data_IF_320138842400
#
_entry.id   IF_320138842400
#
_cell.length_a   1.000
_cell.length_b   1.000
_cell.length_c   1.000
_cell.angle_alpha   90.00
_cell.angle_beta   90.00
_cell.angle_gamma   90.00
#
_symmetry.space_group_name_H-M   'P 1'
#
loop_
_entity.id
_entity.type
_entity.pdbx_description
1 polymer ?
#
# COMPACT_ATOMS: atom_id res chain seq x y z
N UNK A 1 23.70 -13.99 35.76
CA UNK A 1 23.48 -12.92 35.42
C UNK A 1 23.09 -13.26 33.77
N UNK A 2 21.57 -13.17 33.28
CA UNK A 2 20.86 -14.09 32.22
C UNK A 2 21.34 -12.78 31.17
N UNK A 3 22.04 -13.28 30.26
CA UNK A 3 22.00 -12.60 28.93
C UNK A 3 20.68 -12.61 28.07
N UNK A 4 19.69 -11.99 28.25
CA UNK A 4 18.85 -11.95 27.45
C UNK A 4 19.40 -11.88 25.99
N UNK A 5 19.37 -12.64 25.25
CA UNK A 5 19.35 -12.65 23.85
C UNK A 5 18.20 -12.07 23.64
N UNK A 6 17.36 -11.29 23.07
CA UNK A 6 16.32 -11.16 22.16
C UNK A 6 16.24 -10.77 21.02
N UNK A 7 16.67 -12.21 20.61
CA UNK A 7 16.40 -12.85 18.94
C UNK A 7 14.78 -13.21 18.69
N UNK A 8 14.21 -11.74 18.27
CA UNK A 8 13.23 -10.85 17.83
C UNK A 8 13.58 -10.60 16.38
N UNK A 9 13.93 -12.24 15.67
CA UNK A 9 14.34 -11.96 14.22
C UNK A 9 12.82 -11.85 13.64
N UNK A 10 11.65 -10.73 14.03
CA UNK A 10 10.63 -10.50 13.09
C UNK A 10 11.13 -10.08 11.81
N UNK A 11 10.53 -10.84 10.85
CA UNK A 11 10.29 -10.91 9.08
C UNK A 11 9.18 -9.45 9.60
N UNK A 12 10.30 -8.50 8.48
CA UNK A 12 9.07 -7.58 8.27
C UNK A 12 8.68 -7.92 7.06
N UNK A 13 7.29 -7.54 6.98
CA UNK A 13 7.02 -7.86 5.57
C UNK A 13 7.15 -6.54 4.55
N UNK A 14 7.39 -7.21 3.25
CA UNK A 14 8.18 -6.29 1.89
C UNK A 14 6.73 -5.19 1.66
N UNK A 15 7.02 -4.09 1.53
CA UNK A 15 5.81 -3.25 0.90
C UNK A 15 6.87 -2.27 -0.04
N UNK A 16 6.02 -2.61 -1.19
CA UNK A 16 6.70 -2.24 -2.53
C UNK A 16 5.78 -1.34 -3.13
N UNK A 17 5.94 -0.37 -4.75
CA UNK A 17 5.14 0.45 -5.08
C UNK A 17 4.77 -0.69 -6.36
N UNK A 18 3.63 -0.53 -6.82
CA UNK A 18 3.38 -1.10 -8.27
C UNK A 18 4.11 0.13 -9.11
N UNK A 19 4.60 -0.43 -10.40
CA UNK A 19 5.43 0.03 -11.11
C UNK A 19 4.59 1.53 -11.82
N UNK A 20 3.64 1.54 -12.14
CA UNK A 20 2.81 2.69 -12.95
C UNK A 20 2.47 3.53 -11.56
N UNK A 21 2.63 3.23 -10.11
CA UNK A 21 2.45 4.09 -9.22
C UNK A 21 3.90 4.45 -8.42
N UNK A 22 4.89 3.44 -8.52
CA UNK A 22 6.07 4.39 -8.51
C UNK A 22 6.62 5.77 -9.45
N UNK A 23 6.34 5.52 -10.40
CA UNK A 23 6.39 7.04 -11.25
C UNK A 23 5.73 7.90 -10.60
N UNK A 24 4.31 7.69 -10.88
CA UNK A 24 3.17 8.85 -9.73
C UNK A 24 3.89 9.29 -8.25
N UNK A 25 4.30 7.74 -7.84
CA UNK A 25 5.09 8.42 -6.16
C UNK A 25 5.83 9.53 -6.21
N UNK A 26 6.76 9.71 -7.52
CA UNK A 26 8.28 10.42 -7.32
C UNK A 26 7.89 11.51 -7.72
N UNK A 27 6.65 12.07 -8.10
CA UNK A 27 5.92 13.30 -8.74
C UNK A 27 4.84 13.90 -7.29
N UNK A 28 5.10 12.80 -6.51
CA UNK A 28 4.18 13.13 -5.19
C UNK A 28 4.65 14.58 -4.56
N UNK A 29 4.04 15.29 -3.99
CA UNK A 29 4.34 16.54 -2.59
C UNK A 29 5.64 15.64 -1.42
N UNK A 30 6.90 16.25 -1.03
CA UNK A 30 7.57 15.69 -0.38
C UNK A 30 6.62 15.13 0.92
N UNK A 31 5.79 15.96 1.57
CA UNK A 31 4.99 15.76 2.40
C UNK A 31 3.70 14.93 2.55
N UNK A 32 3.23 14.55 1.44
CA UNK A 32 2.80 13.49 1.01
C UNK A 32 3.75 11.93 1.12
N UNK A 33 4.67 12.47 0.35
CA UNK A 33 5.63 10.92 0.08
C UNK A 33 5.89 10.20 1.52
N UNK A 34 6.30 11.21 2.55
CA UNK A 34 6.85 10.99 3.92
C UNK A 34 5.78 10.01 4.90
N UNK A 35 4.33 10.93 4.44
CA UNK A 35 2.82 10.46 5.25
C UNK A 35 2.78 9.02 4.85
N UNK A 36 3.07 9.15 3.41
CA UNK A 36 2.30 7.61 2.69
C UNK A 36 3.69 6.63 3.58
N UNK A 37 4.79 6.84 3.38
CA UNK A 37 5.74 5.94 4.26
C UNK A 37 5.37 5.35 5.64
N UNK A 38 5.46 6.66 6.10
CA UNK A 38 4.86 6.71 7.76
C UNK A 38 3.79 5.58 7.77
N UNK A 39 3.03 5.42 6.55
CA UNK A 39 1.54 4.81 6.67
C UNK A 39 2.32 3.32 6.64
N UNK A 40 2.82 3.14 6.05
CA UNK A 40 3.13 1.62 5.14
C UNK A 40 3.99 0.70 6.16
N UNK A 41 4.68 1.63 7.19
CA UNK A 41 5.69 1.23 8.30
C UNK A 41 4.63 0.50 9.21
N UNK A 42 3.49 0.81 9.20
CA UNK A 42 2.25 -0.34 9.66
C UNK A 42 2.28 -1.65 9.27
N UNK A 43 2.60 -1.83 7.80
CA UNK A 43 1.95 -2.73 6.89
C UNK A 43 3.64 -3.42 7.53
N UNK A 44 4.45 -2.81 6.96
CA UNK A 44 5.73 -3.56 7.37
C UNK A 44 5.99 -4.37 8.50
N UNK A 45 5.43 -3.97 9.81
CA UNK A 45 5.78 -4.14 11.28
C UNK A 45 4.42 -5.45 11.45
N UNK A 46 3.34 -5.27 10.61
CA UNK A 46 2.42 -6.07 11.25
C UNK A 46 1.57 -6.91 10.11
N UNK A 47 2.01 -6.76 8.86
CA UNK A 47 1.18 -7.43 7.79
C UNK A 47 -0.17 -7.41 7.60
N UNK A 48 -0.41 -8.53 7.23
CA UNK A 48 -2.08 -8.89 7.77
C UNK A 48 -3.11 -8.35 8.70
N UNK A 49 -2.23 -8.51 10.17
CA UNK A 49 -3.11 -7.98 10.93
C UNK A 49 -2.79 -6.16 11.15
N UNK A 50 -2.00 -5.66 10.19
CA UNK A 50 -2.09 -4.15 10.33
C UNK A 50 -3.80 -3.71 10.57
N UNK A 51 -3.98 -3.14 11.14
CA UNK A 51 -5.10 -1.96 11.57
C UNK A 51 -5.63 -0.88 11.73
N UNK A 52 -6.58 -0.22 12.14
CA UNK A 52 -6.75 1.07 12.53
C UNK A 52 -5.74 1.21 13.51
N UNK A 53 -5.37 2.99 13.81
CA UNK A 53 -6.39 3.81 12.68
C UNK A 53 -5.94 4.01 11.30
N UNK A 54 -4.10 3.36 10.75
CA UNK A 54 -3.67 3.76 9.65
C UNK A 54 -4.17 2.23 8.59
N UNK A 55 -4.78 1.22 8.55
CA UNK A 55 -4.92 0.40 7.31
C UNK A 55 -6.82 0.23 8.29
N UNK A 56 -7.60 0.44 6.92
CA UNK A 56 -8.53 -0.31 6.63
C UNK A 56 -9.45 -1.54 5.88
N UNK A 57 -10.18 -2.34 5.76
CA UNK A 57 -10.92 -2.66 4.03
C UNK A 57 -11.54 -1.43 3.65
N UNK A 58 -11.42 -1.57 1.64
CA UNK A 58 -11.28 -0.79 0.53
C UNK A 58 -12.37 -1.94 0.45
N UNK A 59 -13.97 -0.76 0.84
CA UNK A 59 -14.81 -1.83 0.69
C UNK A 59 -15.32 -1.65 -1.10
N UNK A 60 -16.00 -2.30 -1.65
CA UNK A 60 -16.39 -1.42 -2.84
C UNK A 60 -15.35 -2.09 -4.23
N UNK A 61 -14.10 -2.30 -3.66
CA UNK A 61 -13.57 -3.25 -4.84
C UNK A 61 -13.93 -4.83 -5.44
N UNK A 62 -13.54 -5.25 -6.70
CA UNK A 62 -13.61 -6.60 -6.93
C UNK A 62 -12.97 -7.34 -6.56
N UNK A 63 -11.48 -7.22 -5.63
CA UNK A 63 -10.71 -7.80 -4.85
C UNK A 63 -11.16 -7.71 -3.38
N UNK A 64 -11.54 -8.93 -2.50
CA UNK A 64 -11.91 -8.86 -1.51
C UNK A 64 -10.78 -8.89 -0.28
N UNK A 65 -9.34 -8.64 -0.58
CA UNK A 65 -8.27 -8.08 -0.08
C UNK A 65 -7.70 -6.96 -0.02
N UNK A 66 -8.13 -6.24 -0.91
CA UNK A 66 -8.31 -5.20 -0.81
C UNK A 66 -8.24 -3.86 0.10
N UNK A 67 -7.06 -3.15 0.73
CA UNK A 67 -7.28 -2.88 1.82
C UNK A 67 -6.75 -1.29 1.92
N UNK A 68 -7.20 -0.26 2.36
CA UNK A 68 -6.87 0.98 2.51
C UNK A 68 -5.74 1.65 3.11
N UNK A 69 -4.36 2.29 2.92
CA UNK A 69 -3.84 3.15 4.01
C UNK A 69 -4.53 4.59 4.19
N UNK A 70 -4.46 4.93 5.71
CA UNK A 70 -5.06 6.31 5.47
C UNK A 70 -4.04 7.46 6.46
N UNK A 71 -3.47 8.19 6.04
CA UNK A 71 -3.21 9.41 6.28
C UNK A 71 -2.90 10.70 6.04
N UNK A 72 -2.32 11.26 6.99
CA UNK A 72 -2.49 12.96 6.46
C UNK A 72 -1.39 13.35 6.08
N UNK A 73 -1.22 14.44 5.29
CA UNK A 73 -0.18 15.21 5.01
C UNK A 73 0.44 16.36 5.31
N UNK A 74 0.76 17.53 4.85
CA UNK A 74 1.06 18.98 5.57
C UNK A 74 0.27 18.79 6.76
N UNK A 75 1.40 18.00 7.62
CA UNK A 75 0.54 19.00 9.17
C UNK A 75 -0.69 18.50 9.53
N UNK A 76 -1.30 17.42 8.83
CA UNK A 76 -2.65 17.62 9.41
C UNK A 76 -4.00 17.80 8.05
N UNK A 77 -3.29 18.72 7.22
CA UNK A 77 -4.25 19.73 6.68
C UNK A 77 -4.77 19.00 5.15
N UNK A 78 -4.05 17.78 5.00
CA UNK A 78 -4.23 16.77 3.58
C UNK A 78 -4.94 15.30 4.07
N UNK A 79 -6.27 15.38 4.14
CA UNK A 79 -6.57 13.49 4.08
C UNK A 79 -6.36 12.80 3.04
N UNK A 80 -5.48 11.91 3.27
CA UNK A 80 -4.72 11.34 2.39
C UNK A 80 -5.56 9.40 2.45
N UNK A 81 -5.80 8.81 0.83
CA UNK A 81 -5.82 7.53 1.12
C UNK A 81 -4.96 6.91 -0.09
N UNK A 82 -4.24 5.42 0.27
CA UNK A 82 -3.61 4.54 -0.46
C UNK A 82 -4.39 3.39 -0.06
N UNK A 83 -4.78 2.62 -1.89
CA UNK A 83 -5.02 1.37 -1.75
C UNK A 83 -3.89 0.18 -2.08
N UNK A 84 -4.08 -0.79 -1.58
CA UNK A 84 -2.58 -1.67 -1.27
C UNK A 84 -3.50 -3.36 -1.37
N UNK A 85 -2.70 -3.81 -1.72
CA UNK A 85 -2.97 -5.26 -1.58
C UNK A 85 -1.94 -6.42 -1.19
N UNK A 86 -1.99 -7.66 -0.75
CA UNK A 86 -1.36 -9.01 -0.59
C UNK A 86 -0.98 -9.32 -1.72
N UNK A 87 0.17 -9.41 -2.40
CA UNK A 87 0.33 -10.51 -3.88
C UNK A 87 0.51 -12.01 -2.87
N UNK A 88 0.63 -12.86 -3.90
CA UNK A 88 0.77 -14.24 -4.05
C UNK A 88 1.77 -14.60 -3.09
N UNK A 89 2.97 -13.83 -3.09
CA UNK A 89 4.34 -13.81 -2.82
C UNK A 89 4.51 -13.48 -0.75
N UNK A 90 3.51 -13.13 -0.33
CA UNK A 90 3.03 -12.19 0.82
C UNK A 90 4.12 -10.90 1.01
N UNK A 91 3.68 -10.21 -0.55
CA UNK A 91 4.27 -9.06 -0.14
C UNK A 91 3.48 -8.01 -0.10
N UNK A 92 3.00 -7.14 0.37
CA UNK A 92 2.37 -5.85 0.24
C UNK A 92 2.34 -4.31 -0.78
N UNK A 93 1.62 -4.78 -2.08
CA UNK A 93 1.78 -3.85 -3.33
C UNK A 93 1.08 -2.51 -3.25
N UNK A 94 1.51 -1.27 -3.12
CA UNK A 94 0.59 0.01 -2.90
C UNK A 94 0.20 0.34 -4.38
N UNK A 95 -0.87 0.46 -4.64
CA UNK A 95 -0.98 0.63 -6.15
C UNK A 95 -1.68 2.24 -6.93
N UNK A 96 -1.86 2.57 -5.38
CA UNK A 96 -2.70 4.14 -6.00
C UNK A 96 -2.80 4.93 -4.83
N UNK A 97 -2.39 6.28 -4.67
CA UNK A 97 -2.51 7.09 -3.42
C UNK A 97 -3.57 8.30 -3.77
N UNK A 98 -4.50 8.98 -3.39
CA UNK A 98 -4.97 10.00 -3.38
C UNK A 98 -5.54 10.80 -2.23
N UNK A 99 -5.67 12.42 -2.63
CA UNK A 99 -5.96 13.11 -1.73
C UNK A 99 -7.48 12.98 -1.97
N UNK A 100 -8.24 12.68 -0.63
CA UNK A 100 -9.77 12.84 -0.68
C UNK A 100 -10.14 14.26 -0.52
N UNK A 101 -9.55 15.38 -0.36
CA UNK A 101 -10.04 16.85 -0.68
C UNK A 101 -10.83 17.60 -1.27
N UNK A 102 -11.58 18.39 -1.77
CA UNK A 102 -12.21 18.70 -2.70
C UNK A 102 -12.86 17.72 -3.74
N UNK A 103 -12.92 16.82 -3.72
CA UNK A 103 -13.99 15.85 -4.43
C UNK A 103 -15.15 15.48 -3.42
N UNK A 104 -16.26 14.86 -3.87
CA UNK A 104 -17.20 13.99 -2.94
C UNK A 104 -16.81 12.86 -3.03
N UNK A 105 -16.81 12.24 -1.61
CA UNK A 105 -16.24 10.97 -0.84
C UNK A 105 -16.96 9.92 -1.98
N UNK A 106 -18.12 9.97 -2.46
CA UNK A 106 -18.64 8.53 -3.66
C UNK A 106 -17.74 8.79 -4.68
N UNK A 107 -17.43 9.65 -5.23
CA UNK A 107 -16.20 10.51 -6.17
C UNK A 107 -15.41 9.90 -6.69
N UNK A 108 -14.71 9.88 -4.95
CA UNK A 108 -12.97 9.76 -4.41
C UNK A 108 -12.84 8.28 -4.32
N UNK A 109 -13.75 7.41 -4.49
CA UNK A 109 -13.85 6.34 -3.78
C UNK A 109 -13.47 5.76 -5.08
N UNK A 110 -14.78 6.00 -5.86
CA UNK A 110 -15.17 5.38 -6.79
C UNK A 110 -13.96 5.02 -8.23
N UNK A 111 -13.09 6.39 -7.93
CA UNK A 111 -11.64 6.57 -8.85
C UNK A 111 -10.97 5.63 -8.20
N UNK A 112 -10.29 5.90 -6.71
CA UNK A 112 -9.25 4.87 -6.43
C UNK A 112 -9.36 3.79 -6.59
N UNK A 113 -10.81 3.21 -6.42
CA UNK A 113 -10.65 1.75 -6.56
C UNK A 113 -10.90 1.58 -8.15
N UNK A 114 -11.32 2.10 -8.94
CA UNK A 114 -10.88 1.84 -10.33
C UNK A 114 -9.87 1.93 -10.88
N UNK A 115 -8.50 2.62 -9.88
CA UNK A 115 -7.49 2.52 -10.47
C UNK A 115 -6.78 0.90 -10.00
N UNK A 116 -7.05 1.10 -8.60
CA UNK A 116 -6.79 -0.11 -7.80
C UNK A 116 -6.76 -1.27 -8.17
N UNK A 117 -8.01 -1.57 -8.77
CA UNK A 117 -8.49 -2.88 -8.93
C UNK A 117 -7.70 -3.32 -10.54
N UNK A 118 -7.95 -2.12 -11.20
CA UNK A 118 -6.91 -2.44 -12.35
C UNK A 118 -5.79 -2.62 -12.08
N UNK A 119 -4.90 -2.12 -11.62
CA UNK A 119 -3.38 -2.02 -11.39
C UNK A 119 -3.13 -3.63 -10.66
N UNK A 120 -3.90 -4.12 -9.60
CA UNK A 120 -3.68 -5.17 -9.05
C UNK A 120 -4.30 -6.86 -9.77
N UNK A 121 -5.48 -6.21 -10.70
CA UNK A 121 -5.59 -7.31 -11.80
C UNK A 121 -4.19 -7.83 -13.04
N UNK A 122 -3.63 -6.44 -13.32
CA UNK A 122 -2.43 -6.83 -14.41
C UNK A 122 -1.48 -6.82 -13.50
N UNK A 123 -0.89 -6.72 -11.85
CA UNK A 123 0.03 -7.65 -11.05
C UNK A 123 -0.18 -9.42 -10.88
N UNK A 124 -1.33 -9.51 -10.68
CA UNK A 124 -1.39 -10.40 -10.79
C UNK A 124 -2.02 -11.60 -11.91
N UNK A 125 -1.81 -10.93 -13.34
CA UNK A 125 -1.75 -11.75 -14.41
C UNK A 125 -0.32 -11.69 -14.58
N UNK A 126 0.77 -10.89 -14.55
CA UNK A 126 1.98 -11.06 -14.32
C UNK A 126 2.84 -12.09 -13.72
N UNK A 127 2.30 -11.93 -12.27
CA UNK A 127 2.43 -13.01 -11.58
C UNK A 127 2.19 -14.20 -11.85
N UNK A 128 1.09 -15.10 -12.87
CA UNK A 128 0.99 -16.46 -13.55
C UNK A 128 1.54 -16.68 -14.72
N UNK A 129 1.84 -15.85 -15.44
CA UNK A 129 2.60 -15.89 -16.40
C UNK A 129 4.73 -15.66 -16.05
N UNK A 130 4.87 -15.53 -14.51
CA UNK A 130 5.88 -15.34 -14.50
C UNK A 130 6.94 -16.49 -13.66
N UNK A 131 6.91 -17.75 -14.06
CA UNK A 131 7.63 -18.99 -13.83
C UNK A 131 9.10 -17.95 -14.49
N UNK A 132 9.35 -17.22 -15.08
CA UNK A 132 10.97 -17.02 -15.42
C UNK A 132 10.50 -14.80 -15.16
N UNK A 133 11.31 -14.82 -14.13
CA UNK A 133 12.36 -13.50 -14.48
C UNK A 133 13.75 -13.83 -13.61
N UNK A 134 14.76 -13.64 -14.41
CA UNK A 134 16.30 -13.74 -14.20
C UNK A 134 16.41 -12.77 -13.72
N UNK A 135 17.29 -12.97 -12.38
CA UNK A 135 18.09 -11.56 -11.62
C UNK A 135 18.69 -10.79 -11.61
N UNK A 136 18.40 -9.76 -11.84
CA UNK A 136 19.05 -8.55 -12.21
C UNK A 136 20.05 -8.62 -11.92
N UNK A 137 21.87 -8.43 -13.12
CA UNK A 137 22.99 -8.73 -12.60
C UNK A 137 23.37 -7.10 -12.48
#
# INVERSE_FOLDING_TARGET
>A
MVSASIDCTGQEWEVYFHDEFDAEFEHLDRAVRLGLIAAMRAVEHAGPHAGRPHVDVLHGSKFANMKELRFTARAGREVWRAAFAFDPDRRACVLVAGAKQGKSQSAFYKQLIQVADRRFADLLASAVNGIEKPERS
#
